data_IF_273897806363
#
_entry.id   IF_273897806363
#
_cell.length_a   1.000
_cell.length_b   1.000
_cell.length_c   1.000
_cell.angle_alpha   90.00
_cell.angle_beta   90.00
_cell.angle_gamma   90.00
#
_symmetry.space_group_name_H-M   'P 1'
#
loop_
_entity.id
_entity.type
_entity.pdbx_description
1 polymer ?
#
# COMPACT_ATOMS: atom_id res chain seq x y z
N UNK A 1 -7.50 31.38 -13.34
CA UNK A 1 -7.28 29.50 -13.55
C UNK A 1 -6.67 29.75 -11.97
N UNK A 2 -7.11 29.10 -11.01
CA UNK A 2 -6.63 27.95 -9.90
C UNK A 2 -5.55 27.07 -10.10
N UNK A 3 -4.14 27.26 -9.55
CA UNK A 3 -3.15 25.90 -9.39
C UNK A 3 -3.05 25.44 -8.54
N UNK A 4 -3.79 23.80 -8.49
CA UNK A 4 -3.47 23.08 -7.33
C UNK A 4 -1.78 22.83 -7.45
N UNK A 5 -0.74 22.86 -6.35
CA UNK A 5 0.35 22.38 -6.42
C UNK A 5 0.68 21.59 -5.36
N UNK A 6 -0.44 20.93 -4.69
CA UNK A 6 -0.24 20.20 -3.46
C UNK A 6 -0.50 18.73 -4.01
N UNK A 7 -0.40 18.23 -4.61
CA UNK A 7 -0.49 16.78 -5.41
C UNK A 7 0.16 15.70 -4.41
N UNK A 8 0.98 16.03 -3.72
CA UNK A 8 1.64 15.46 -2.95
C UNK A 8 0.81 14.48 -1.62
N UNK A 9 0.02 15.69 -1.13
CA UNK A 9 -0.60 15.64 -0.32
C UNK A 9 -2.44 14.95 -0.75
N UNK A 10 -2.65 15.43 -2.04
CA UNK A 10 -3.90 14.18 -2.57
C UNK A 10 -4.06 14.77 -4.05
N UNK A 11 -3.93 14.29 -5.07
CA UNK A 11 -4.30 14.69 -6.10
C UNK A 11 -5.77 15.19 -6.19
N UNK A 12 -5.28 16.72 -7.03
CA UNK A 12 -6.77 16.94 -7.69
C UNK A 12 -6.19 17.86 -8.80
N UNK A 13 -7.64 17.86 -9.68
CA UNK A 13 -8.37 16.98 -9.80
C UNK A 13 -8.55 16.11 -9.85
N UNK A 14 -9.57 14.98 -9.49
CA UNK A 14 -10.02 13.59 -10.10
C UNK A 14 -10.01 13.34 -11.24
N UNK A 15 -9.71 12.20 -11.93
CA UNK A 15 -10.42 11.92 -13.62
C UNK A 15 -11.89 11.64 -13.12
N UNK A 16 -12.87 12.70 -14.03
CA UNK A 16 -14.33 12.48 -13.64
C UNK A 16 -15.06 11.11 -14.00
N UNK A 17 -14.14 10.10 -14.19
CA UNK A 17 -14.71 8.79 -14.38
C UNK A 17 -15.06 8.17 -12.59
N UNK A 18 -13.91 8.74 -11.88
CA UNK A 18 -13.85 8.28 -10.32
C UNK A 18 -15.19 8.74 -9.58
N UNK A 19 -15.40 10.11 -9.46
CA UNK A 19 -16.97 10.43 -9.02
C UNK A 19 -18.28 10.13 -9.87
N UNK A 20 -18.24 9.89 -11.51
CA UNK A 20 -19.59 9.50 -11.53
C UNK A 20 -19.78 8.08 -11.34
N UNK A 21 -18.79 7.21 -11.28
CA UNK A 21 -18.57 5.27 -11.31
C UNK A 21 -18.97 5.45 -9.23
N UNK A 22 -18.71 6.62 -8.74
CA UNK A 22 -19.23 6.38 -7.53
C UNK A 22 -20.78 6.75 -7.23
N UNK A 23 -21.14 7.97 -7.93
CA UNK A 23 -22.10 7.84 -7.72
C UNK A 23 -23.31 7.02 -8.60
N UNK A 24 -23.06 6.77 -9.47
CA UNK A 24 -23.89 5.40 -9.80
C UNK A 24 -23.92 4.36 -9.17
N UNK A 25 -22.58 3.93 -8.57
CA UNK A 25 -22.66 2.59 -7.66
C UNK A 25 -23.78 2.59 -6.01
N UNK A 26 -23.74 4.15 -5.40
CA UNK A 26 -24.59 4.63 -4.21
C UNK A 26 -25.76 4.67 -4.66
N UNK A 27 -26.15 5.08 -6.02
CA UNK A 27 -27.33 5.57 -6.96
C UNK A 27 -28.28 3.99 -7.29
N UNK A 28 -27.68 3.48 -7.78
CA UNK A 28 -28.17 2.43 -8.34
C UNK A 28 -27.81 1.25 -8.05
N UNK A 29 -26.81 0.78 -7.01
CA UNK A 29 -26.78 -0.68 -6.16
C UNK A 29 -26.72 -0.56 -4.99
N UNK A 30 -25.76 0.34 -4.80
CA UNK A 30 -25.54 0.44 -3.11
C UNK A 30 -25.69 -0.43 -1.86
N UNK A 31 -24.93 -1.91 -2.77
CA UNK A 31 -25.27 -3.19 -2.04
C UNK A 31 -23.75 -3.55 -1.40
N UNK A 32 -23.38 -3.93 -0.34
CA UNK A 32 -22.40 -4.32 0.52
C UNK A 32 -21.61 -5.21 0.50
N UNK A 33 -20.43 -5.82 0.48
CA UNK A 33 -19.73 -6.40 -0.30
C UNK A 33 -19.78 -7.53 1.24
N UNK A 34 -19.42 -8.96 0.97
CA UNK A 34 -19.25 -10.37 1.78
C UNK A 34 -20.17 -10.75 2.97
N UNK A 35 -21.72 -10.08 2.76
CA UNK A 35 -22.65 -10.00 3.62
C UNK A 35 -23.96 -10.73 3.21
N UNK A 36 -23.53 -11.18 1.96
CA UNK A 36 -25.31 -10.96 1.33
C UNK A 36 -25.19 -12.31 -0.06
N UNK A 37 -26.71 -12.90 -0.15
CA UNK A 37 -26.55 -13.82 -1.71
C UNK A 37 -27.68 -13.52 -2.41
N UNK A 38 -27.72 -12.05 -1.96
CA UNK A 38 -28.79 -11.36 -3.14
C UNK A 38 -27.95 -10.33 -4.03
N UNK A 39 -29.06 -10.05 -4.86
CA UNK A 39 -28.30 -9.73 -6.49
C UNK A 39 -26.72 -8.51 -5.87
N UNK A 40 -27.53 -7.55 -5.61
CA UNK A 40 -26.34 -6.37 -5.20
C UNK A 40 -25.71 -6.53 -4.29
N UNK A 41 -25.62 -7.62 -3.57
CA UNK A 41 -24.31 -7.96 -2.91
C UNK A 41 -23.31 -8.86 -3.78
N UNK A 42 -24.08 -9.88 -4.52
CA UNK A 42 -23.45 -10.25 -5.10
C UNK A 42 -22.35 -9.11 -6.25
N UNK A 43 -23.15 -8.70 -6.57
CA UNK A 43 -22.51 -7.72 -7.74
C UNK A 43 -21.22 -6.53 -7.49
N UNK A 44 -21.71 -6.33 -5.85
CA UNK A 44 -20.36 -5.40 -4.70
C UNK A 44 -19.59 -6.35 -5.09
N UNK A 45 -19.31 -8.18 -4.18
CA UNK A 45 -18.69 -8.60 -4.06
C UNK A 45 -17.58 -8.80 -5.69
N UNK A 46 -18.49 -8.64 -6.34
CA UNK A 46 -17.54 -9.48 -8.01
C UNK A 46 -16.87 -7.74 -8.14
N UNK A 47 -17.72 -6.64 -8.09
CA UNK A 47 -16.48 -5.16 -8.23
C UNK A 47 -15.73 -4.95 -7.37
N UNK A 48 -15.46 -5.38 -6.28
CA UNK A 48 -14.19 -5.08 -5.25
C UNK A 48 -13.81 -6.61 -5.70
N UNK A 49 -13.91 -7.50 -6.36
CA UNK A 49 -12.90 -8.22 -6.34
C UNK A 49 -12.21 -7.69 -8.03
N UNK A 50 -12.77 -7.25 -8.66
CA UNK A 50 -12.15 -6.95 -10.12
C UNK A 50 -11.02 -5.41 -9.39
N UNK A 51 -11.64 -4.86 -8.80
CA UNK A 51 -10.28 -3.88 -8.30
C UNK A 51 -9.25 -4.78 -7.70
N UNK A 52 -9.19 -5.56 -6.53
CA UNK A 52 -8.20 -6.21 -7.10
C UNK A 52 -7.49 -7.03 -7.95
N UNK A 53 -7.90 -7.79 -8.65
CA UNK A 53 -7.00 -8.33 -9.76
C UNK A 53 -6.55 -6.95 -10.63
N UNK A 54 -7.09 -5.87 -10.52
CA UNK A 54 -6.37 -4.72 -11.46
C UNK A 54 -5.21 -4.28 -10.45
N UNK A 55 -5.38 -4.05 -9.13
CA UNK A 55 -4.09 -3.81 -7.65
C UNK A 55 -3.15 -4.83 -8.40
N UNK A 56 -3.50 -6.41 -8.05
CA UNK A 56 -2.59 -7.18 -8.55
C UNK A 56 -1.61 -6.98 -10.02
N UNK A 57 -2.45 -7.02 -11.09
CA UNK A 57 -2.44 -6.75 -12.31
C UNK A 57 -1.07 -5.15 -12.24
N UNK A 58 -1.40 -4.44 -11.62
CA UNK A 58 -0.45 -3.03 -11.24
C UNK A 58 0.55 -3.30 -10.99
N UNK A 59 0.42 -4.47 -10.43
CA UNK A 59 1.89 -4.73 -8.94
C UNK A 59 2.95 -5.52 -9.18
N UNK A 60 2.07 -6.50 -10.74
CA UNK A 60 2.66 -7.57 -10.78
C UNK A 60 2.68 -8.86 -9.50
N UNK A 61 1.42 -8.99 -8.86
CA UNK A 61 0.98 -9.28 -8.07
C UNK A 61 0.39 -10.82 -7.86
N UNK A 62 0.61 -11.96 -7.88
CA UNK A 62 0.16 -13.61 -8.46
C UNK A 62 -1.32 -13.58 -8.11
N UNK A 63 -1.56 -13.56 -6.24
CA UNK A 63 -2.61 -13.75 -6.03
C UNK A 63 -3.65 -12.50 -5.80
N UNK A 64 -4.92 -12.40 -6.42
CA UNK A 64 -5.73 -10.78 -5.79
C UNK A 64 -6.12 -10.61 -4.56
N UNK A 65 -6.32 -12.41 -3.92
CA UNK A 65 -6.53 -12.26 -2.72
C UNK A 65 -5.76 -12.09 -1.54
N UNK A 66 -4.20 -11.30 -1.60
CA UNK A 66 -3.84 -10.95 -0.78
C UNK A 66 -3.42 -9.58 -0.86
N UNK A 67 -4.20 -8.95 -1.82
CA UNK A 67 -4.28 -7.16 -1.75
C UNK A 67 -5.35 -6.98 -0.76
N UNK A 68 -5.19 -6.49 0.09
CA UNK A 68 -5.56 -6.25 1.56
C UNK A 68 -5.90 -4.74 1.37
N UNK A 69 -7.57 -4.21 1.22
CA UNK A 69 -8.02 -3.16 1.50
C UNK A 69 -7.79 -2.84 2.59
N UNK A 70 -7.73 -1.10 2.66
CA UNK A 70 -7.16 -0.11 4.54
C UNK A 70 -7.96 1.01 3.88
N UNK A 71 -8.31 2.05 4.64
CA UNK A 71 -8.66 3.60 4.36
C UNK A 71 -7.67 3.90 3.74
N UNK A 72 -6.30 3.85 4.19
CA UNK A 72 -5.16 4.45 3.82
C UNK A 72 -3.88 3.52 3.80
N UNK A 73 -3.18 3.98 3.58
CA UNK A 73 -1.54 3.55 3.63
C UNK A 73 -0.74 3.64 5.20
N UNK A 74 -1.30 4.56 5.86
CA UNK A 74 -0.98 4.51 7.39
C UNK A 74 -1.62 3.17 7.90
N UNK A 75 -3.07 3.11 7.51
CA UNK A 75 -3.30 1.73 8.32
C UNK A 75 -2.42 0.36 7.85
N UNK A 76 -2.18 0.48 6.28
CA UNK A 76 -1.77 -0.72 5.53
C UNK A 76 -0.09 -0.46 6.54
N UNK A 77 0.44 -0.04 7.01
CA UNK A 77 1.52 0.15 7.37
C UNK A 77 1.36 -0.20 8.97
N UNK A 78 0.51 0.01 9.52
CA UNK A 78 0.50 -0.30 10.59
C UNK A 78 0.28 -1.50 10.84
N UNK A 79 -0.77 -2.05 9.79
CA UNK A 79 -1.21 -3.78 9.83
C UNK A 79 0.01 -4.53 9.64
N UNK A 80 0.59 -4.33 9.00
CA UNK A 80 2.05 -4.38 8.39
C UNK A 80 3.13 -5.07 9.46
N UNK A 81 3.27 -3.76 10.28
CA UNK A 81 4.34 -3.13 11.41
C UNK A 81 3.76 -4.03 12.54
N UNK A 82 3.18 -4.08 12.88
CA UNK A 82 2.32 -4.20 14.52
C UNK A 82 1.98 -6.10 13.90
N UNK A 83 1.86 -6.21 12.65
CA UNK A 83 0.91 -7.86 12.65
C UNK A 83 2.45 -8.88 12.49
N UNK A 84 3.54 -7.89 12.13
CA UNK A 84 5.05 -8.94 11.88
C UNK A 84 5.77 -8.96 12.97
N UNK A 85 5.61 -7.74 13.63
CA UNK A 85 6.99 -7.32 14.86
C UNK A 85 6.83 -8.05 16.31
N UNK A 86 7.56 -8.49 16.31
CA UNK A 86 7.89 -8.78 18.25
C UNK A 86 9.00 -8.65 18.48
N UNK A 87 8.31 -8.83 20.10
CA UNK A 87 9.39 -8.26 21.02
C UNK A 87 11.44 -8.75 20.97
N UNK A 88 11.96 -7.98 20.94
CA UNK A 88 13.14 -8.21 20.44
C UNK A 88 13.71 -8.34 18.96
N UNK A 89 12.31 -7.83 18.38
CA UNK A 89 13.08 -7.91 16.56
C UNK A 89 13.44 -6.53 16.34
N UNK A 90 14.16 -6.82 15.69
CA UNK A 90 15.26 -5.16 15.02
C UNK A 90 14.76 -5.16 13.32
N UNK A 91 14.46 -3.67 13.14
CA UNK A 91 14.24 -3.07 11.79
C UNK A 91 15.06 -2.14 11.57
N UNK A 92 15.31 -2.01 10.21
CA UNK A 92 15.88 -1.38 9.73
C UNK A 92 15.01 -0.60 8.54
N UNK A 93 15.37 0.91 8.83
CA UNK A 93 14.65 1.97 8.18
C UNK A 93 15.71 3.08 7.53
N UNK A 94 14.91 3.92 6.54
CA UNK A 94 15.69 5.14 6.23
C UNK A 94 15.15 6.21 7.21
N UNK A 95 16.40 7.46 6.80
CA UNK A 95 15.86 8.61 7.24
C UNK A 95 14.89 10.01 6.78
N UNK A 96 14.52 9.16 5.52
CA UNK A 96 13.80 9.67 4.83
C UNK A 96 12.63 9.25 4.97
N UNK A 97 11.59 8.42 6.11
CA UNK A 97 10.50 7.86 6.11
C UNK A 97 9.19 8.40 6.56
N UNK A 98 8.27 8.42 5.93
CA UNK A 98 7.06 9.31 6.36
C UNK A 98 6.44 9.04 8.32
N UNK A 99 6.06 9.77 8.68
CA UNK A 99 5.49 9.35 9.89
C UNK A 99 4.65 8.37 10.13
N UNK A 100 4.11 7.85 9.27
CA UNK A 100 2.73 6.79 9.35
C UNK A 100 3.76 5.22 9.50
N UNK A 101 5.48 5.37 9.06
CA UNK A 101 6.23 4.33 9.43
C UNK A 101 7.34 5.01 10.42
N UNK A 102 7.40 6.29 10.95
CA UNK A 102 8.14 6.59 11.68
C UNK A 102 7.66 6.67 13.25
N UNK A 103 6.55 6.98 12.95
CA UNK A 103 5.29 6.70 14.67
C UNK A 103 4.98 5.36 14.81
N UNK A 104 4.59 4.79 13.75
CA UNK A 104 4.38 3.32 14.72
C UNK A 104 5.80 2.47 14.62
N UNK A 105 6.92 2.42 13.98
CA UNK A 105 8.13 2.32 14.41
C UNK A 105 8.38 2.66 16.08
N UNK A 106 8.68 3.91 16.49
CA UNK A 106 8.73 4.11 17.74
C UNK A 106 7.56 3.96 18.82
N UNK A 107 6.61 4.04 18.03
CA UNK A 107 5.48 2.89 19.20
C UNK A 107 6.40 1.59 19.53
N UNK A 108 5.84 0.42 18.44
CA UNK A 108 6.86 -1.04 19.02
C UNK A 108 7.46 -0.62 19.72
N UNK A 109 9.09 -0.22 19.27
CA UNK A 109 10.26 0.12 20.19
C UNK A 109 9.89 0.70 21.52
N UNK A 110 8.94 1.36 21.87
CA UNK A 110 8.35 1.62 23.01
C UNK A 110 7.75 0.72 23.89
N UNK A 111 6.66 0.21 23.36
CA UNK A 111 5.58 -0.83 24.00
C UNK A 111 5.76 -2.26 23.77
N UNK A 112 6.80 -2.70 22.65
CA UNK A 112 7.12 -4.18 22.44
C UNK A 112 8.80 -4.30 22.53
N UNK A 113 9.51 -3.32 22.41
CA UNK A 113 10.61 -3.39 22.90
C UNK A 113 11.61 -3.67 21.81
N UNK A 114 11.01 -3.43 20.55
CA UNK A 114 11.98 -3.80 19.30
C UNK A 114 12.97 -2.91 18.92
N UNK A 115 13.87 -2.85 18.59
CA UNK A 115 15.15 -2.04 17.97
C UNK A 115 15.19 -1.90 16.67
N UNK A 116 15.29 -0.09 16.46
CA UNK A 116 15.45 0.39 14.64
C UNK A 116 16.67 0.84 15.04
N UNK A 117 17.31 0.89 13.41
CA UNK A 117 18.56 0.91 12.64
C UNK A 117 18.13 1.49 11.84
N UNK A 118 18.55 3.28 12.08
CA UNK A 118 18.03 4.13 10.91
C UNK A 118 19.11 4.24 10.00
N UNK A 119 19.03 3.96 8.40
CA UNK A 119 20.13 4.22 7.07
C UNK A 119 20.16 6.05 6.98
N UNK A 120 21.04 6.92 6.68
CA UNK A 120 21.18 8.19 6.56
C UNK A 120 21.04 7.88 5.05
N UNK A 121 20.92 9.25 4.81
CA UNK A 121 20.65 9.78 3.44
C UNK A 121 21.63 10.38 3.39
N UNK A 122 22.40 11.09 2.07
CA UNK A 122 23.43 12.12 1.16
C UNK A 122 22.31 12.66 1.27
N UNK A 123 23.19 14.07 0.69
CA UNK A 123 22.68 15.17 0.52
C UNK A 123 21.96 15.30 -0.69
N UNK A 124 21.73 14.47 -1.51
CA UNK A 124 20.83 14.84 -2.29
C UNK A 124 19.67 13.50 -2.45
N UNK A 125 19.38 13.00 -0.91
CA UNK A 125 18.70 12.55 -0.06
C UNK A 125 18.69 10.75 -0.47
N UNK A 126 19.79 10.38 -1.24
CA UNK A 126 19.88 8.76 -1.76
C UNK A 126 20.60 8.12 -0.54
N UNK A 127 19.94 6.63 -0.20
CA UNK A 127 20.39 5.74 0.43
C UNK A 127 21.71 4.82 -0.31
N UNK A 128 22.45 4.71 0.05
CA UNK A 128 23.43 3.95 -0.53
C UNK A 128 23.45 2.53 0.34
N UNK A 129 23.50 1.62 -0.49
CA UNK A 129 23.22 -0.02 -0.21
C UNK A 129 24.08 -0.10 1.07
N UNK A 130 25.00 -0.41 0.93
CA UNK A 130 26.38 -0.18 1.86
C UNK A 130 25.70 -0.15 2.85
N UNK A 131 25.15 1.22 3.44
CA UNK A 131 24.89 1.54 4.88
C UNK A 131 23.67 0.37 5.08
N UNK A 132 22.73 0.66 4.11
CA UNK A 132 21.76 -0.57 4.48
C UNK A 132 22.38 -1.97 4.95
N UNK A 133 23.34 -2.65 4.30
CA UNK A 133 23.72 -3.95 4.65
C UNK A 133 25.15 -3.47 5.84
N UNK A 134 25.45 -2.83 6.28
CA UNK A 134 25.65 -2.69 7.47
C UNK A 134 25.03 -2.26 8.86
N UNK A 135 23.46 -1.97 8.37
CA UNK A 135 22.73 -1.73 9.45
C UNK A 135 22.13 -2.94 9.83
N UNK A 136 22.07 -4.04 9.21
CA UNK A 136 21.66 -5.51 9.10
C UNK A 136 22.31 -6.47 10.74
N UNK A 137 21.75 -6.54 11.35
CA UNK A 137 21.99 -7.71 12.51
C UNK A 137 21.42 -8.60 12.50
N UNK A 138 21.81 -10.29 13.41
CA UNK A 138 21.29 -11.48 13.53
C UNK A 138 19.84 -11.12 13.80
N UNK A 139 19.67 -10.23 14.67
CA UNK A 139 17.95 -9.99 14.88
C UNK A 139 17.28 -9.28 14.19
N UNK A 140 17.43 -8.89 13.09
CA UNK A 140 16.56 -8.17 12.03
C UNK A 140 15.90 -8.73 10.96
N UNK A 141 14.58 -8.66 11.26
CA UNK A 141 13.27 -9.01 11.16
C UNK A 141 12.75 -8.60 9.73
N UNK A 142 12.95 -7.35 9.73
CA UNK A 142 11.93 -6.45 8.79
C UNK A 142 13.41 -4.92 7.94
N UNK A 143 13.08 -4.79 6.65
CA UNK A 143 13.56 -3.73 6.34
C UNK A 143 12.45 -2.76 5.60
N UNK A 144 11.95 -2.01 6.36
CA UNK A 144 11.11 -0.90 5.45
C UNK A 144 11.42 0.15 4.87
N UNK A 145 11.55 0.82 4.02
CA UNK A 145 11.33 2.03 3.15
C UNK A 145 10.89 2.51 2.37
N UNK A 146 10.68 3.54 2.40
CA UNK A 146 9.80 4.90 1.63
C UNK A 146 10.20 4.39 -0.08
N UNK A 147 8.97 3.93 -1.23
CA UNK A 147 10.08 4.25 -2.83
C UNK A 147 10.27 5.65 -2.86
N UNK A 148 9.62 6.43 -2.44
CA UNK A 148 9.86 7.93 -2.78
C UNK A 148 9.53 9.15 -1.95
N UNK A 149 10.36 9.71 -1.63
CA UNK A 149 10.13 10.37 -0.76
C UNK A 149 9.16 11.57 -0.94
N UNK A 150 8.33 12.23 0.04
CA UNK A 150 6.76 12.68 -0.13
C UNK A 150 7.53 14.23 0.34
N UNK A 151 8.60 14.68 0.82
CA UNK A 151 9.37 15.68 1.18
C UNK A 151 10.52 16.29 0.11
N UNK A 152 11.61 15.59 -0.33
CA UNK A 152 12.34 15.55 -1.79
C UNK A 152 11.72 15.12 -2.83
N UNK A 153 11.36 13.88 -3.18
CA UNK A 153 10.59 13.67 -4.11
C UNK A 153 11.87 12.48 -4.97
N UNK A 154 12.73 12.31 -3.61
CA UNK A 154 13.60 11.21 -4.20
C UNK A 154 13.67 10.40 -4.24
N UNK A 155 13.86 9.19 -5.13
CA UNK A 155 13.51 7.64 -5.40
C UNK A 155 14.44 6.70 -4.73
N UNK A 156 14.35 5.94 -3.82
CA UNK A 156 15.10 4.95 -3.25
C UNK A 156 15.40 3.59 -3.91
N UNK A 157 16.50 2.74 -4.11
CA UNK A 157 17.04 1.61 -4.94
C UNK A 157 16.09 0.80 -4.08
N UNK A 158 14.60 0.06 -4.53
CA UNK A 158 13.79 -0.29 -3.62
C UNK A 158 14.09 -1.78 -4.02
N UNK A 159 14.83 -1.99 -5.83
CA UNK A 159 15.21 -3.22 -6.07
C UNK A 159 16.84 -3.53 -5.54
N UNK A 160 17.87 -2.75 -5.57
CA UNK A 160 18.45 -3.58 -4.80
C UNK A 160 18.49 -3.64 -3.15
N UNK A 161 17.76 -3.41 -2.29
CA UNK A 161 17.06 -3.28 -1.42
C UNK A 161 16.70 -4.72 -1.26
N UNK A 162 15.89 -5.01 -2.11
CA UNK A 162 14.79 -6.15 -2.12
C UNK A 162 15.75 -7.31 -2.59
N UNK A 163 17.47 -7.14 -3.07
CA UNK A 163 17.78 -8.13 -3.32
C UNK A 163 18.60 -8.72 -2.37
N UNK A 164 19.53 -7.18 -1.09
CA UNK A 164 20.05 -7.32 -0.11
C UNK A 164 19.27 -8.31 0.71
N UNK A 165 18.03 -7.91 1.17
CA UNK A 165 16.50 -8.40 2.08
C UNK A 165 16.81 -10.14 1.73
N UNK A 166 16.75 -10.37 0.65
CA UNK A 166 15.98 -11.82 -0.03
C UNK A 166 17.47 -12.64 0.52
N UNK A 167 18.76 -12.23 -0.03
CA UNK A 167 19.86 -12.70 0.40
C UNK A 167 19.91 -12.86 1.83
N UNK A 168 19.44 -12.04 2.40
CA UNK A 168 19.35 -12.35 4.17
C UNK A 168 18.28 -13.22 4.94
N UNK A 169 17.18 -13.27 3.76
CA UNK A 169 15.72 -14.27 4.38
C UNK A 169 15.53 -12.95 5.06
N UNK A 170 15.64 -11.58 4.79
CA UNK A 170 14.92 -10.46 6.05
C UNK A 170 13.54 -9.86 5.00
N UNK A 171 12.41 -9.98 5.67
CA UNK A 171 11.44 -9.14 5.38
C UNK A 171 11.45 -7.81 4.51
N UNK A 172 10.93 -7.34 3.57
CA UNK A 172 10.91 -6.16 3.19
C UNK A 172 9.69 -5.72 2.50
N UNK A 173 9.51 -4.29 3.59
CA UNK A 173 8.24 -3.90 3.19
C UNK A 173 8.39 -2.32 2.50
N UNK A 174 7.53 -2.12 1.64
CA UNK A 174 7.90 -0.69 0.68
C UNK A 174 6.63 0.26 1.04
N UNK A 175 6.91 1.09 1.66
CA UNK A 175 5.62 2.72 1.40
C UNK A 175 5.84 2.98 0.21
N UNK A 176 5.05 2.76 -1.17
CA UNK A 176 4.78 3.56 -1.78
C UNK A 176 3.57 4.26 -1.97
N UNK A 177 3.52 5.25 -1.16
CA UNK A 177 2.45 5.86 -0.94
C UNK A 177 2.50 7.10 -1.80
N UNK A 178 4.03 7.41 -2.31
CA UNK A 178 4.00 8.73 -3.36
C UNK A 178 4.59 7.92 -4.64
N UNK A 179 4.57 7.04 -5.00
CA UNK A 179 4.99 6.30 -6.12
C UNK A 179 4.53 5.55 -6.98
N UNK A 180 3.10 4.76 -6.51
CA UNK A 180 1.79 3.54 -6.59
C UNK A 180 1.41 4.56 -7.30
N UNK A 181 0.91 4.15 -9.09
CA UNK A 181 0.81 4.61 -10.32
C UNK A 181 1.41 6.08 -11.03
N UNK A 182 2.44 6.06 -10.54
CA UNK A 182 4.02 7.08 -11.44
C UNK A 182 5.32 6.11 -11.81
N UNK A 183 5.22 5.37 -10.77
CA UNK A 183 6.38 4.47 -10.82
C UNK A 183 5.96 3.21 -11.26
N UNK A 184 6.96 2.47 -12.24
CA UNK A 184 6.35 0.70 -12.41
C UNK A 184 6.79 0.33 -11.38
N UNK A 185 5.93 -0.21 -10.35
CA UNK A 185 6.00 -1.14 -8.80
C UNK A 185 5.74 -2.66 -9.27
N UNK A 186 7.11 -3.58 -9.14
CA UNK A 186 6.89 -5.09 -9.83
C UNK A 186 7.54 -5.79 -8.35
N UNK A 187 6.34 -6.48 -7.55
CA UNK A 187 7.13 -7.19 -6.48
C UNK A 187 7.75 -7.90 -6.09
N UNK A 188 7.28 -8.83 -7.63
CA UNK A 188 7.58 -10.09 -7.71
C UNK A 188 9.90 -9.99 -8.14
N UNK A 189 9.75 -9.25 -9.51
CA UNK A 189 11.01 -8.78 -9.68
C UNK A 189 12.16 -7.95 -8.53
N UNK A 190 11.26 -7.05 -7.96
CA UNK A 190 11.85 -6.41 -6.75
C UNK A 190 11.85 -6.69 -5.56
N UNK A 191 11.30 -8.38 -5.75
CA UNK A 191 11.56 -9.02 -4.21
C UNK A 191 10.47 -8.19 -3.10
N UNK A 192 9.87 -7.68 -3.45
CA UNK A 192 9.01 -6.73 -2.31
C UNK A 192 7.98 -7.91 -1.59
N UNK A 193 8.51 -8.37 -0.02
CA UNK A 193 7.57 -8.90 0.16
C UNK A 193 6.20 -8.00 1.17
N UNK A 194 5.58 -6.82 1.16
CA UNK A 194 5.08 -6.12 1.43
C UNK A 194 5.14 -4.83 0.65
N UNK A 195 3.93 -4.43 0.21
CA UNK A 195 3.96 -3.18 -0.16
C UNK A 195 2.50 -2.59 0.01
N UNK A 196 2.75 -0.98 0.61
CA UNK A 196 1.69 0.04 1.24
C UNK A 196 1.40 0.44 0.09
N UNK A 197 0.14 0.99 -0.01
CA UNK A 197 -0.34 2.07 -0.63
C UNK A 197 -1.61 2.68 -0.39
N UNK A 198 -1.81 4.02 -1.06
CA UNK A 198 -2.55 4.88 -0.61
C UNK A 198 -3.95 5.48 -1.94
N UNK A 199 -5.16 5.03 -2.26
CA UNK A 199 -5.70 5.21 -3.60
C UNK A 199 -6.08 6.39 -3.98
N UNK A 200 -5.72 7.64 -2.94
CA UNK A 200 -6.10 9.00 -3.18
C UNK A 200 -5.05 9.82 -4.01
N UNK A 201 -3.58 9.71 -3.85
CA UNK A 201 -2.44 10.52 -4.35
C UNK A 201 -2.60 9.76 -6.33
N UNK A 202 -1.55 9.22 -6.33
CA UNK A 202 -0.97 9.05 -7.79
C UNK A 202 -1.85 7.91 -8.28
N UNK A 203 -2.80 7.19 -7.43
CA UNK A 203 -3.77 6.37 -8.08
C UNK A 203 -4.29 6.85 -8.57
N UNK A 204 -4.74 8.42 -7.97
CA UNK A 204 -5.94 9.31 -8.63
C UNK A 204 -7.40 8.84 -7.90
N UNK A 205 -7.10 7.92 -7.07
CA UNK A 205 -8.57 7.84 -6.81
C UNK A 205 -8.73 8.32 -5.83
N UNK A 206 -10.16 7.97 -4.60
CA UNK A 206 -10.66 8.99 -3.70
C UNK A 206 -9.92 8.45 -2.52
N UNK A 207 -10.18 9.88 -1.26
CA UNK A 207 -9.88 9.47 0.15
C UNK A 207 -10.08 8.52 0.55
N UNK A 208 -9.56 7.49 1.73
CA UNK A 208 -10.57 6.50 2.25
C UNK A 208 -10.24 5.47 1.54
N UNK A 209 -9.06 5.14 0.66
CA UNK A 209 -9.10 4.34 0.28
C UNK A 209 -7.34 4.02 0.17
N UNK A 210 -7.09 2.76 0.47
CA UNK A 210 -5.59 2.62 0.57
C UNK A 210 -5.52 0.62 0.37
N UNK A 211 -4.17 -0.12 1.03
CA UNK A 211 -4.21 -1.49 0.84
C UNK A 211 -2.90 -1.95 0.70
N UNK A 212 -2.82 -3.29 1.38
CA UNK A 212 -1.52 -3.63 1.69
C UNK A 212 -1.58 -5.06 0.64
N UNK A 213 -0.14 -5.42 -0.17
CA UNK A 213 0.17 -6.04 -0.72
C UNK A 213 0.75 -6.96 -0.31
N UNK A 214 0.34 -8.42 0.32
CA UNK A 214 0.71 -9.18 1.04
C UNK A 214 1.54 -10.38 0.13
N UNK A 215 2.59 -10.32 -0.45
CA UNK A 215 3.56 -11.17 -1.24
C UNK A 215 4.75 -12.08 -0.80
N UNK A 216 4.03 -12.76 0.37
CA UNK A 216 4.71 -13.76 1.65
C UNK A 216 4.35 -14.52 2.40
N UNK A 217 5.08 -15.72 2.48
CA UNK A 217 4.06 -16.72 2.99
C UNK A 217 3.94 -16.94 4.73
N UNK A 218 4.56 -15.29 5.33
CA UNK A 218 4.44 -15.11 6.68
C UNK A 218 2.98 -14.56 7.16
N UNK A 219 2.97 -15.28 8.43
CA UNK A 219 2.00 -14.91 9.44
C UNK A 219 1.54 -13.70 9.81
N UNK A 220 0.49 -13.04 8.90
CA UNK A 220 0.41 -11.64 9.54
C UNK A 220 -0.50 -11.61 10.65
N UNK A 221 -0.56 -11.33 12.24
CA UNK A 221 -1.45 -10.59 12.79
C UNK A 221 -2.54 -9.77 12.47
N UNK A 222 -3.57 -9.89 12.63
CA UNK A 222 -4.60 -8.89 12.37
C UNK A 222 -4.64 -7.82 13.28
N UNK A 223 -4.61 -6.71 12.72
CA UNK A 223 -4.88 -5.24 13.43
C UNK A 223 -6.17 -5.25 14.15
N UNK A 224 -7.14 -5.37 13.35
CA UNK A 224 -8.34 -5.35 13.51
C UNK A 224 -9.28 -6.62 13.89
N UNK A 225 -9.65 -7.41 14.82
CA UNK A 225 -10.80 -8.31 14.87
C UNK A 225 -12.26 -7.78 14.95
N UNK A 226 -13.07 -8.48 14.02
CA UNK A 226 -14.49 -8.30 14.18
C UNK A 226 -15.46 -9.05 12.74
N UNK A 227 -16.36 -9.06 12.30
CA UNK A 227 -17.23 -9.36 11.57
C UNK A 227 -16.30 -9.48 10.14
N UNK A 228 -16.02 -10.07 9.36
CA UNK A 228 -16.06 -10.11 7.87
C UNK A 228 -16.87 -10.77 6.90
N UNK A 229 -18.07 -10.80 7.20
CA UNK A 229 -19.41 -11.41 6.41
C UNK A 229 -19.38 -12.71 6.33
N UNK A 230 -18.34 -13.90 6.39
CA UNK A 230 -18.33 -15.14 6.74
C UNK A 230 -18.14 -15.47 7.80
N UNK A 231 -18.33 -16.99 7.96
CA UNK A 231 -18.10 -17.62 9.12
C UNK A 231 -18.47 -17.42 10.03
N UNK A 232 -19.67 -16.48 10.40
CA UNK A 232 -20.57 -16.15 11.64
C UNK A 232 -20.41 -17.17 13.09
N UNK A 233 -20.31 -18.01 12.66
CA UNK A 233 -20.09 -19.05 14.09
C UNK A 233 -18.74 -19.41 14.58
N UNK A 234 -17.68 -18.84 13.98
CA UNK A 234 -16.75 -19.22 14.20
C UNK A 234 -16.46 -17.89 15.27
N UNK A 235 -15.67 -18.72 16.28
CA UNK A 235 -15.29 -17.53 17.72
C UNK A 235 -14.19 -16.87 17.22
N UNK A 236 -13.48 -17.24 16.10
CA UNK A 236 -11.61 -16.45 16.24
C UNK A 236 -11.67 -15.76 14.83
N UNK A 237 -10.98 -14.77 14.34
CA UNK A 237 -10.70 -13.75 12.90
C UNK A 237 -10.57 -15.25 11.78
N UNK A 238 -11.15 -15.42 10.81
CA UNK A 238 -10.56 -16.45 9.87
C UNK A 238 -9.54 -16.32 9.50
N UNK A 239 -8.77 -17.66 8.88
CA UNK A 239 -7.15 -17.71 8.75
C UNK A 239 -6.53 -17.44 7.17
N UNK A 240 -7.99 -17.33 6.29
CA UNK A 240 -7.93 -16.96 4.95
C UNK A 240 -8.14 -15.68 4.47
N UNK A 241 -7.06 -14.93 3.53
CA UNK A 241 -7.17 -14.07 2.47
C UNK A 241 -8.31 -13.76 1.86
N UNK A 242 -8.80 -12.45 1.74
CA UNK A 242 -8.63 -11.36 2.04
C UNK A 242 -9.47 -11.16 3.90
N UNK A 243 -10.34 -11.96 4.44
CA UNK A 243 -11.09 -11.90 6.06
C UNK A 243 -10.29 -11.92 6.46
N UNK A 244 -8.95 -12.86 6.55
CA UNK A 244 -7.72 -12.60 7.75
C UNK A 244 -7.73 -11.23 8.20
N UNK A 245 -7.38 -10.32 7.12
CA UNK A 245 -6.60 -8.96 7.38
C UNK A 245 -7.53 -8.20 7.39
N UNK A 246 -8.93 -8.23 6.73
CA UNK A 246 -10.36 -7.67 6.64
C UNK A 246 -11.10 -7.60 7.41
N UNK A 247 -11.33 -6.33 8.92
CA UNK A 247 -12.60 -6.86 9.37
C UNK A 247 -13.36 -5.56 8.98
N UNK A 248 -14.88 -6.07 9.79
CA UNK A 248 -15.72 -4.98 9.10
C UNK A 248 -16.53 -4.39 7.78
N UNK A 249 -17.38 -3.58 7.82
CA UNK A 249 -17.44 -3.17 6.38
C UNK A 249 -16.73 -2.58 5.14
N UNK A 250 -16.47 -3.05 4.36
CA UNK A 250 -15.54 -2.14 3.53
C UNK A 250 -15.97 -0.93 2.84
N UNK A 251 -15.07 -0.40 2.61
CA UNK A 251 -15.56 1.31 2.00
C UNK A 251 -15.78 0.94 0.30
N UNK A 252 -16.98 0.36 -0.20
CA UNK A 252 -17.04 -0.56 -1.28
C UNK A 252 -17.33 0.85 -1.96
N UNK A 253 -17.97 1.69 -1.95
CA UNK A 253 -18.27 3.12 -3.10
C UNK A 253 -16.47 3.50 -3.49
N UNK A 254 -15.75 3.56 -2.00
CA UNK A 254 -14.73 4.44 -2.29
C UNK A 254 -13.90 3.29 -2.58
N UNK A 255 -13.66 1.65 -2.75
CA UNK A 255 -13.01 0.83 -3.64
C UNK A 255 -13.44 0.81 -5.16
N UNK A 256 -14.74 0.70 -5.68
CA UNK A 256 -15.06 0.95 -7.15
C UNK A 256 -15.24 2.31 -7.29
N UNK A 257 -14.78 3.59 -6.98
CA UNK A 257 -13.86 4.83 -7.36
C UNK A 257 -12.66 4.76 -7.69
N UNK A 258 -12.17 3.69 -6.66
CA UNK A 258 -10.50 3.69 -7.02
C UNK A 258 -10.26 2.49 -8.38
N UNK A 259 -11.78 1.52 -8.39
CA UNK A 259 -11.24 0.79 -9.71
C UNK A 259 -11.46 1.57 -11.13
N UNK A 260 -12.05 2.55 -11.34
CA UNK A 260 -12.26 3.93 -12.04
C UNK A 260 -10.89 4.48 -12.27
N UNK A 261 -10.59 5.12 -11.29
CA UNK A 261 -9.27 5.47 -11.46
C UNK A 261 -7.84 4.98 -12.12
N UNK A 262 -8.18 2.87 -11.26
CA UNK A 262 -7.56 2.26 -12.22
C UNK A 262 -7.61 2.07 -13.57
N UNK A 263 -8.91 2.05 -14.35
CA UNK A 263 -9.13 1.94 -15.57
C UNK A 263 -8.69 3.37 -16.18
N UNK A 264 -8.67 4.01 -15.57
CA UNK A 264 -8.29 5.62 -16.45
C UNK A 264 -6.63 5.36 -16.42
N UNK A 265 -5.63 5.39 -15.73
CA UNK A 265 -4.47 4.52 -15.26
C UNK A 265 -3.91 3.97 -16.48
N UNK A 266 -4.49 2.84 -16.93
CA UNK A 266 -4.18 1.80 -17.59
C UNK A 266 -4.57 2.19 -18.91
N UNK A 267 -5.63 2.95 -19.55
CA UNK A 267 -6.29 3.28 -20.23
C UNK A 267 -4.79 4.50 -20.93
N UNK A 268 -4.69 5.38 -20.10
CA UNK A 268 -3.52 6.87 -20.45
C UNK A 268 -2.30 5.88 -20.53
N UNK A 269 -2.09 4.70 -20.12
CA UNK A 269 -0.82 4.74 -19.77
C UNK A 269 0.10 5.11 -18.67
N UNK A 270 1.09 3.96 -17.85
CA UNK A 270 2.01 4.75 -16.83
C UNK A 270 3.32 5.75 -17.51
N UNK A 271 3.67 5.33 -18.23
CA UNK A 271 4.58 5.88 -19.25
C UNK A 271 4.37 7.50 -19.70
N UNK A 272 3.02 7.19 -20.14
CA UNK A 272 2.47 9.11 -20.55
C UNK A 272 2.33 9.57 -19.45
N UNK A 273 2.00 9.33 -18.36
CA UNK A 273 1.13 9.61 -17.06
C UNK A 273 2.68 10.38 -16.40
N UNK A 274 3.92 9.39 -16.86
CA UNK A 274 5.69 10.10 -16.04
C UNK A 274 5.84 10.82 -17.08
N UNK A 275 5.57 10.32 -18.29
CA UNK A 275 6.04 11.85 -18.99
C UNK A 275 5.64 12.90 -19.06
N UNK A 276 4.07 12.90 -18.80
CA UNK A 276 3.67 14.23 -18.57
C UNK A 276 3.97 15.07 -17.29
N UNK A 277 4.21 14.53 -16.28
CA UNK A 277 4.62 15.37 -15.19
C UNK A 277 6.01 15.33 -15.00
N UNK A 278 7.09 14.74 -16.10
CA UNK A 278 8.14 15.33 -16.10
C UNK A 278 8.47 16.75 -16.72
N UNK A 279 7.97 16.58 -17.83
CA UNK A 279 7.44 17.42 -18.86
C UNK A 279 7.67 18.93 -18.31
N UNK A 280 6.66 19.33 -17.13
CA UNK A 280 6.47 20.39 -16.59
C UNK A 280 7.75 20.88 -15.44
N UNK A 281 9.15 20.06 -15.50
CA UNK A 281 10.09 20.43 -14.66
C UNK A 281 10.48 20.65 -15.97
N UNK A 282 10.88 20.19 -16.76
CA UNK A 282 11.93 20.39 -17.93
C UNK A 282 11.63 21.86 -19.11
N UNK A 283 10.19 22.43 -18.86
CA UNK A 283 9.98 23.09 -19.83
C UNK A 283 10.73 24.59 -19.04
N UNK A 284 11.16 25.28 -19.30
CA UNK A 284 11.84 26.79 -19.25
C UNK A 284 10.33 27.78 -18.29
#
# INVERSE_FOLDING_TARGET
>A
MDVYLDNAATTYPKPSVVPNRIYDYIVNNGGTSGRGAYEKAMLADGLVFQVRKRLAGLFNHLDPKTVIFTSSVTESLNLALQGILKPGDHVVTSALEHNAVWRCLKTLERDRGISISIVPANAQGETAIEDVAAAIRPETRLIVFTHASNVLGTIQPIAAIGDLARSRKILFLVDAAQSSGVLPIDVQTQKIDLLAFTGHKSLLGPMGTGGLVVNCEEDIHPLISGGTGGDSAYEYQPDYYPNHLEAGTLNVSGIIGLGAALEFLETEGLENIRRKRTAWWTTP
#
